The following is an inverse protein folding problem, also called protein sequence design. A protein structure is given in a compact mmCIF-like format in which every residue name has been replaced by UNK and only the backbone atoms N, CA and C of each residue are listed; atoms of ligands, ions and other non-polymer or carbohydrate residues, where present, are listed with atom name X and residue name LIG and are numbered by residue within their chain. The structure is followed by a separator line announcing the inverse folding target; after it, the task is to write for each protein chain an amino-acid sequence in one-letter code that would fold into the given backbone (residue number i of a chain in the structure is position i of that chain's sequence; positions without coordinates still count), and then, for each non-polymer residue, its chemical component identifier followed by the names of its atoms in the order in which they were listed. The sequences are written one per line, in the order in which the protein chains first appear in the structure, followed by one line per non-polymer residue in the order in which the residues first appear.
data_IF_635459572367
#
_entry.id   IF_635459572367
#
_cell.length_a   1.000
_cell.length_b   1.000
_cell.length_c   1.000
_cell.angle_alpha   90.00
_cell.angle_beta   90.00
_cell.angle_gamma   90.00
#
_symmetry.space_group_name_H-M   'P 1'
#
loop_
_entity.id
_entity.type
_entity.pdbx_description
1 polymer ?
#
# COMPACT_ATOMS: atom_id res chain seq x y z
N UNK A 1 8.09 11.97 -12.42
CA UNK A 1 9.09 12.26 -12.02
C UNK A 1 8.92 13.80 -11.72
N UNK A 2 9.11 14.48 -10.58
CA UNK A 2 8.90 15.98 -10.44
C UNK A 2 9.99 16.38 -9.87
N UNK A 3 10.66 17.09 -10.50
CA UNK A 3 12.16 18.16 -10.35
C UNK A 3 11.75 19.08 -8.88
N UNK A 4 11.89 19.20 -7.83
CA UNK A 4 12.09 20.13 -7.03
C UNK A 4 13.06 21.11 -7.74
N UNK A 5 12.40 22.55 -8.01
CA UNK A 5 13.34 23.88 -8.64
C UNK A 5 13.93 24.46 -6.91
N UNK A 6 15.46 24.45 -6.77
CA UNK A 6 15.82 25.03 -5.93
C UNK A 6 15.19 26.44 -5.42
N UNK A 7 14.87 27.53 -6.60
CA UNK A 7 14.36 28.17 -5.78
C UNK A 7 12.81 28.68 -5.05
N UNK A 8 12.64 27.59 -4.64
CA UNK A 8 11.33 28.04 -4.32
C UNK A 8 11.16 28.30 -2.74
N UNK A 9 10.60 28.89 -2.20
CA UNK A 9 10.59 29.40 -0.96
C UNK A 9 9.74 28.70 0.26
N UNK A 10 9.61 29.03 1.85
CA UNK A 10 8.32 28.14 2.54
C UNK A 10 7.41 28.60 2.39
N UNK A 11 6.72 27.45 1.97
CA UNK A 11 5.08 27.82 1.91
C UNK A 11 4.92 28.07 0.28
N UNK A 12 6.05 27.88 -0.94
CA UNK A 12 5.10 27.23 -1.69
C UNK A 12 5.06 26.30 -2.50
N UNK A 13 3.46 26.82 -2.67
CA UNK A 13 3.08 25.90 -3.67
C UNK A 13 3.60 25.64 -5.62
N UNK A 14 4.28 24.48 -5.44
CA UNK A 14 4.57 24.53 -6.77
C UNK A 14 4.29 22.81 -7.94
N UNK A 15 3.41 22.66 -7.04
CA UNK A 15 2.37 21.62 -7.60
C UNK A 15 1.04 21.75 -7.16
N UNK A 16 -0.03 22.21 -8.35
CA UNK A 16 -1.48 22.75 -7.50
C UNK A 16 -2.70 22.09 -7.95
N UNK A 17 -2.96 20.82 -7.21
CA UNK A 17 -3.98 19.86 -7.48
C UNK A 17 -3.57 19.14 -8.48
N UNK A 18 -2.46 18.14 -9.15
CA UNK A 18 -2.20 17.75 -10.37
C UNK A 18 -3.20 16.10 -10.45
N UNK A 19 -4.02 16.17 -11.00
CA UNK A 19 -4.71 14.80 -11.27
C UNK A 19 -3.29 13.91 -11.32
N UNK A 20 -3.71 12.91 -10.92
CA UNK A 20 -2.95 11.57 -11.06
C UNK A 20 -3.50 10.56 -12.18
N UNK A 21 -3.02 10.45 -13.39
CA UNK A 21 -3.51 9.54 -14.35
C UNK A 21 -3.62 8.14 -14.35
N UNK A 22 -4.52 7.76 -14.89
CA UNK A 22 -4.94 6.22 -14.98
C UNK A 22 -5.90 5.63 -13.81
N UNK A 23 -6.10 4.02 -13.75
CA UNK A 23 -6.98 3.50 -13.37
C UNK A 23 -6.48 3.14 -11.84
N UNK A 24 -5.16 3.83 -11.40
CA UNK A 24 -4.30 3.32 -10.13
C UNK A 24 -3.68 1.77 -9.97
N UNK A 25 -3.19 1.37 -8.89
CA UNK A 25 -3.59 2.39 -7.66
C UNK A 25 -1.97 3.26 -7.95
N UNK A 26 -2.61 4.38 -7.46
CA UNK A 26 -1.43 5.49 -7.83
C UNK A 26 -0.81 5.62 -6.67
N UNK A 27 0.57 6.57 -7.02
CA UNK A 27 1.57 6.72 -5.50
C UNK A 27 2.40 8.14 -5.79
N UNK A 28 2.87 8.19 -4.64
CA UNK A 28 3.66 9.67 -4.38
C UNK A 28 4.43 9.00 -3.38
N UNK A 29 5.79 9.40 -3.70
CA UNK A 29 7.19 8.63 -2.77
C UNK A 29 7.72 10.20 -3.02
N UNK A 30 8.87 10.23 -1.91
CA UNK A 30 10.61 10.61 -1.88
C UNK A 30 11.87 9.99 -1.91
N UNK A 31 11.71 9.13 -3.11
CA UNK A 31 13.17 8.20 -3.01
C UNK A 31 14.08 9.51 -2.82
N UNK A 32 15.37 9.14 -1.93
CA UNK A 32 16.71 9.51 -1.47
C UNK A 32 16.09 10.55 -0.43
N UNK A 33 14.96 10.82 0.26
CA UNK A 33 14.79 11.21 1.08
C UNK A 33 15.76 11.38 2.55
N UNK A 34 16.27 12.07 3.17
CA UNK A 34 16.89 11.45 4.65
C UNK A 34 16.88 12.93 5.11
N UNK A 35 16.41 12.07 6.69
CA UNK A 35 16.77 13.69 7.55
C UNK A 35 18.38 13.90 8.10
N UNK A 36 18.63 14.63 7.54
CA UNK A 36 20.32 15.09 7.47
C UNK A 36 20.52 15.46 9.06
N UNK A 37 20.18 14.97 10.08
CA UNK A 37 20.82 15.57 11.46
C UNK A 37 21.52 14.48 12.06
N UNK A 38 21.76 13.00 11.40
CA UNK A 38 22.45 12.28 11.88
C UNK A 38 22.97 10.86 10.90
N UNK A 39 23.79 11.59 9.89
CA UNK A 39 24.95 10.48 8.89
C UNK A 39 25.25 9.31 9.07
N UNK A 40 24.93 8.72 10.40
CA UNK A 40 25.27 7.47 11.47
C UNK A 40 23.78 6.52 11.20
N UNK A 41 23.27 6.58 11.10
CA UNK A 41 21.66 5.91 11.19
C UNK A 41 21.31 5.51 9.79
N UNK A 42 20.70 3.76 9.50
CA UNK A 42 19.99 3.59 8.42
C UNK A 42 19.11 4.49 8.11
N UNK A 43 18.97 4.89 6.78
CA UNK A 43 17.94 5.69 6.18
C UNK A 43 17.41 4.60 5.83
N UNK A 44 15.64 5.17 5.96
CA UNK A 44 14.82 5.34 5.00
C UNK A 44 13.81 6.04 4.47
N UNK A 45 13.05 5.86 3.46
CA UNK A 45 12.15 7.16 2.45
C UNK A 45 10.81 6.72 2.55
N UNK A 46 10.27 7.69 2.29
CA UNK A 46 8.84 7.41 2.70
C UNK A 46 7.76 7.01 1.36
N UNK A 47 6.68 6.76 1.13
CA UNK A 47 5.97 6.90 0.15
C UNK A 47 4.30 6.16 0.42
N UNK A 48 3.18 7.09 -0.02
CA UNK A 48 2.20 6.71 0.08
C UNK A 48 1.46 5.96 -1.51
N UNK A 49 0.76 4.97 -1.44
CA UNK A 49 -0.08 4.06 -2.01
C UNK A 49 -1.51 4.34 -2.30
N UNK A 50 -1.99 4.97 -3.09
CA UNK A 50 -3.69 5.51 -3.11
C UNK A 50 -4.12 4.18 -3.85
N UNK A 51 -4.49 2.73 -3.33
CA UNK A 51 -5.27 1.75 -3.79
C UNK A 51 -6.75 2.33 -4.07
N UNK A 52 -7.62 2.99 -3.57
CA UNK A 52 -8.96 3.58 -3.64
C UNK A 52 -9.28 4.96 -3.52
N UNK A 53 -9.56 5.33 -4.41
CA UNK A 53 -10.29 6.88 -4.45
C UNK A 53 -11.44 7.12 -4.89
N UNK A 54 -12.89 7.49 -4.33
CA UNK A 54 -13.88 7.78 -4.72
C UNK A 54 -14.17 9.48 -4.08
N UNK A 55 -14.31 10.25 -4.81
CA UNK A 55 -14.85 11.31 -4.20
C UNK A 55 -16.15 11.80 -4.43
N UNK A 56 -17.15 12.33 -3.86
CA UNK A 56 -18.13 13.12 -4.57
C UNK A 56 -18.67 14.14 -3.79
N UNK A 57 -17.83 15.33 -4.44
CA UNK A 57 -17.88 16.73 -4.05
C UNK A 57 -18.65 17.48 -5.18
N UNK A 58 -19.58 18.45 -4.20
CA UNK A 58 -20.45 19.28 -4.79
C UNK A 58 -21.70 18.68 -6.42
N UNK A 59 -21.88 16.77 -6.01
CA UNK A 59 -22.46 16.13 -6.79
C UNK A 59 -21.86 15.36 -7.93
N UNK A 60 -20.51 15.96 -8.35
CA UNK A 60 -19.81 14.98 -8.69
C UNK A 60 -18.82 14.15 -8.60
N UNK A 61 -19.08 12.98 -8.73
CA UNK A 61 -18.11 11.58 -8.67
C UNK A 61 -16.87 11.84 -9.23
N UNK A 62 -15.45 11.74 -9.13
CA UNK A 62 -13.84 11.53 -9.01
C UNK A 62 -13.81 10.12 -8.49
N UNK A 63 -12.87 9.67 -9.11
CA UNK A 63 -12.37 7.99 -8.97
C UNK A 63 -10.73 8.63 -8.75
N UNK A 64 -10.61 9.43 -9.91
CA UNK A 64 -8.68 10.07 -9.57
C UNK A 64 -8.07 11.11 -8.89
N UNK A 65 -7.28 10.99 -7.49
CA UNK A 65 -7.28 11.80 -6.74
C UNK A 65 -7.02 12.71 -7.89
N UNK A 66 -6.43 13.91 -6.93
CA UNK A 66 -5.41 15.01 -7.28
C UNK A 66 -4.53 15.12 -6.02
N UNK A 67 -2.93 15.55 -5.85
CA UNK A 67 -2.12 16.11 -5.39
C UNK A 67 -1.26 17.19 -5.71
N UNK A 68 -1.16 18.16 -4.71
CA UNK A 68 -0.51 19.42 -4.85
C UNK A 68 0.85 18.92 -3.11
N UNK A 69 2.40 19.71 -3.94
CA UNK A 69 3.16 19.34 -3.73
C UNK A 69 3.76 20.88 -2.76
N UNK A 70 3.76 21.29 -1.78
CA UNK A 70 4.83 22.67 -1.33
C UNK A 70 6.22 22.25 -0.73
N UNK A 71 6.64 23.39 -0.30
CA UNK A 71 7.50 23.44 0.28
C UNK A 71 7.43 23.68 1.91
N UNK A 72 7.36 22.71 2.71
CA UNK A 72 7.37 22.61 4.34
C UNK A 72 8.52 23.38 5.26
N UNK A 73 9.82 23.18 4.63
CA UNK A 73 10.80 24.00 5.27
C UNK A 73 12.44 23.41 4.31
N UNK A 74 13.05 24.64 4.24
CA UNK A 74 14.33 24.20 3.77
C UNK A 74 14.86 23.34 4.53
N UNK A 75 15.92 22.61 4.17
CA UNK A 75 17.12 21.59 4.66
C UNK A 75 18.40 22.50 5.09
N UNK A 76 19.13 22.25 6.34
CA UNK A 76 19.47 22.65 7.10
C UNK A 76 21.08 23.43 6.37
N UNK A 77 21.31 22.18 5.28
CA UNK A 77 22.68 22.03 4.41
C UNK A 77 22.52 23.85 3.49
N UNK A 78 21.07 24.17 3.26
CA UNK A 78 20.30 25.20 2.32
C UNK A 78 20.72 24.43 0.98
N UNK A 79 20.87 23.25 0.69
CA UNK A 79 20.85 22.62 -0.69
C UNK A 79 19.52 21.50 -1.42
N UNK A 80 18.34 21.75 -0.62
CA UNK A 80 17.35 20.99 -0.64
C UNK A 80 15.89 21.54 0.41
N UNK A 81 15.01 21.16 -0.34
CA UNK A 81 13.27 21.52 0.30
C UNK A 81 13.02 20.41 1.26
N UNK A 82 12.26 20.27 2.52
CA UNK A 82 11.53 19.44 2.86
C UNK A 82 9.88 19.68 2.26
N UNK A 83 9.82 19.03 1.24
CA UNK A 83 8.78 18.82 0.56
C UNK A 83 7.18 18.25 1.36
N UNK A 84 6.10 18.53 1.54
CA UNK A 84 4.86 17.70 2.01
C UNK A 84 4.02 17.49 0.29
N UNK A 85 3.35 16.44 0.33
CA UNK A 85 2.44 15.73 -0.08
C UNK A 85 0.73 15.90 0.11
N UNK A 86 -0.06 16.83 -0.48
CA UNK A 86 -1.34 16.93 -0.04
C UNK A 86 -2.10 16.31 -0.62
N UNK A 87 -3.12 14.56 -0.15
CA UNK A 87 -4.52 14.49 -1.48
C UNK A 87 -4.87 15.67 -1.22
N UNK A 88 -5.29 16.17 -2.24
CA UNK A 88 -6.61 17.39 -2.47
C UNK A 88 -7.89 16.62 -3.43
N UNK A 89 -8.92 17.47 -3.11
CA UNK A 89 -10.04 17.56 -4.33
C UNK A 89 -9.43 18.22 -5.78
N UNK A 90 -10.29 17.56 -6.96
CA UNK A 90 -10.05 18.08 -8.11
C UNK A 90 -10.07 19.41 -8.09
N UNK A 91 -9.10 20.47 -9.02
CA UNK A 91 -8.95 21.62 -9.87
C UNK A 91 -10.29 21.82 -9.68
N UNK A 92 -10.74 23.07 -9.23
CA UNK A 92 -11.94 24.12 -9.17
C UNK A 92 -13.06 24.06 -7.88
N UNK A 93 -12.88 23.16 -7.22
CA UNK A 93 -13.13 22.95 -6.09
C UNK A 93 -12.89 23.99 -4.92
N UNK A 94 -13.32 24.68 -4.57
CA UNK A 94 -12.85 25.68 -3.57
C UNK A 94 -13.05 25.68 -2.14
N UNK A 95 -14.28 24.93 -1.87
CA UNK A 95 -14.61 24.50 -0.30
C UNK A 95 -15.27 22.82 -0.19
N UNK A 96 -15.06 22.64 0.80
CA UNK A 96 -16.18 21.16 1.23
C UNK A 96 -17.21 21.59 1.63
N UNK A 97 -18.31 21.18 1.13
CA UNK A 97 -20.01 21.53 1.92
C UNK A 97 -20.53 20.40 2.48
N UNK A 98 -21.44 20.30 3.43
CA UNK A 98 -22.13 19.25 4.33
C UNK A 98 -22.67 18.74 2.61
N UNK A 99 -22.24 16.91 2.95
CA UNK A 99 -23.01 15.82 2.37
C UNK A 99 -21.71 15.49 0.97
N UNK A 100 -20.72 16.81 1.12
CA UNK A 100 -19.73 16.11 0.13
C UNK A 100 -18.58 14.78 1.38
N UNK A 101 -18.27 14.06 0.12
CA UNK A 101 -17.93 12.15 0.54
C UNK A 101 -16.30 11.92 -0.31
N UNK A 102 -15.65 11.30 0.82
CA UNK A 102 -14.61 10.77 0.32
C UNK A 102 -14.27 9.22 0.81
N UNK A 103 -13.92 7.88 -0.29
CA UNK A 103 -14.15 6.87 0.11
C UNK A 103 -12.35 6.65 -0.28
N UNK A 104 -11.77 6.25 0.66
CA UNK A 104 -10.14 5.99 0.12
C UNK A 104 -9.39 5.13 1.05
N UNK A 105 -8.86 4.39 0.15
CA UNK A 105 -7.35 3.40 0.73
C UNK A 105 -6.11 3.62 0.55
N UNK A 106 -5.56 3.99 1.66
CA UNK A 106 -4.37 4.43 1.45
C UNK A 106 -3.12 3.07 2.33
N UNK A 107 -1.95 3.10 1.95
CA UNK A 107 -1.02 2.61 2.21
C UNK A 107 -0.11 3.43 2.46
N UNK A 108 0.54 3.45 3.84
CA UNK A 108 2.03 4.44 4.27
C UNK A 108 2.94 3.17 4.22
N UNK A 109 4.21 3.16 3.45
CA UNK A 109 5.59 2.40 3.03
C UNK A 109 6.47 3.18 3.36
N UNK A 110 7.25 2.39 4.52
CA UNK A 110 8.45 3.03 4.14
C UNK A 110 9.44 2.10 3.92
N UNK A 111 10.69 2.43 3.32
CA UNK A 111 11.61 1.72 2.19
C UNK A 111 12.85 1.45 3.24
N UNK A 112 13.74 0.62 3.05
CA UNK A 112 15.28 0.40 2.95
C UNK A 112 15.59 1.81 1.93
N UNK A 113 16.72 2.41 2.83
CA UNK A 113 17.70 3.49 1.18
C UNK A 113 18.09 2.85 0.31
N UNK A 114 18.91 1.47 1.27
CA UNK A 114 20.11 0.59 0.04
C UNK A 114 19.56 -0.76 0.18
N UNK A 115 20.36 -1.39 -0.68
CA UNK A 115 20.30 -3.31 0.58
C UNK A 115 20.74 -3.04 1.26
N UNK A 116 21.86 -2.60 1.29
CA UNK A 116 22.42 -2.91 3.18
C UNK A 116 22.10 -2.04 4.35
N UNK A 117 21.27 -1.59 3.99
CA UNK A 117 19.77 -1.08 5.27
C UNK A 117 19.12 -2.27 5.12
N UNK A 118 18.78 -3.13 4.28
CA UNK A 118 17.81 -4.27 4.17
C UNK A 118 17.94 -5.56 5.03
N UNK A 119 18.05 -5.94 6.18
CA UNK A 119 17.91 -7.17 7.04
C UNK A 119 16.82 -8.45 7.42
N UNK A 120 15.95 -8.13 5.78
CA UNK A 120 14.90 -9.06 5.96
C UNK A 120 15.83 -10.14 4.86
N UNK A 121 14.61 -11.24 4.46
CA UNK A 121 15.55 -12.91 4.08
C UNK A 121 14.73 -12.85 2.28
N UNK A 122 14.33 -11.28 2.55
CA UNK A 122 13.45 -11.52 0.72
C UNK A 122 14.50 -11.42 0.19
N UNK A 123 15.31 -12.33 -0.68
CA UNK A 123 16.47 -12.11 -1.98
C UNK A 123 15.91 -11.44 -2.66
N UNK A 124 14.67 -11.90 -3.32
CA UNK A 124 13.94 -10.73 -4.39
C UNK A 124 13.81 -9.42 -4.32
N UNK A 125 13.74 -9.36 -3.54
CA UNK A 125 13.55 -8.01 -2.77
C UNK A 125 14.69 -7.11 -2.63
N UNK A 126 15.53 -7.58 -1.72
CA UNK A 126 17.56 -7.66 -1.84
C UNK A 126 17.73 -6.62 -2.85
N UNK A 127 17.91 -8.31 -3.55
CA UNK A 127 18.28 -7.72 -5.48
C UNK A 127 17.46 -6.59 -5.77
N UNK A 128 16.34 -6.73 -5.70
CA UNK A 128 15.62 -5.36 -6.17
C UNK A 128 16.05 -3.57 -6.43
N UNK A 129 16.62 -3.77 -4.69
CA UNK A 129 16.64 -2.65 -3.87
C UNK A 129 18.76 -2.27 -4.32
N UNK A 130 19.43 -3.51 -4.63
CA UNK A 130 20.97 -3.40 -5.68
C UNK A 130 20.73 -1.89 -7.04
N UNK A 131 19.55 -3.07 -7.91
CA UNK A 131 19.51 -2.41 -8.92
C UNK A 131 18.68 -1.37 -9.01
N UNK A 132 17.94 -0.69 -7.81
CA UNK A 132 17.18 0.35 -7.72
C UNK A 132 17.88 1.20 -6.61
N UNK A 133 18.54 1.60 -6.24
CA UNK A 133 18.62 2.39 -4.89
C UNK A 133 18.00 3.44 -5.05
N UNK A 134 16.77 3.65 -4.05
CA UNK A 134 16.54 5.02 -3.67
C UNK A 134 16.13 5.42 -4.85
N UNK A 135 14.75 4.36 -5.45
CA UNK A 135 13.95 4.76 -6.94
C UNK A 135 12.93 4.31 -6.70
N UNK A 136 11.80 5.36 -7.28
CA UNK A 136 10.62 5.31 -7.60
C UNK A 136 10.13 3.83 -7.92
N UNK A 137 10.76 3.36 -8.61
CA UNK A 137 10.66 2.11 -9.06
C UNK A 137 10.25 1.04 -8.16
N UNK A 138 11.11 1.12 -6.94
CA UNK A 138 10.26 0.40 -5.33
C UNK A 138 9.63 0.20 -5.24
N UNK A 139 8.91 1.57 -5.36
CA UNK A 139 6.93 2.06 -4.88
C UNK A 139 6.67 1.62 -5.58
N UNK A 140 6.70 1.35 -7.55
CA UNK A 140 5.75 1.26 -8.25
C UNK A 140 6.06 -0.33 -8.24
N UNK A 141 6.59 -1.44 -7.99
CA UNK A 141 7.31 -2.48 -7.73
C UNK A 141 5.96 -3.21 -6.75
N UNK A 142 5.71 -2.12 -5.81
CA UNK A 142 4.73 -2.14 -4.64
C UNK A 142 3.49 -2.07 -4.78
N UNK A 143 3.38 -0.88 -5.73
CA UNK A 143 2.09 -0.44 -6.00
C UNK A 143 1.17 -1.96 -7.04
N UNK A 144 1.97 -1.95 -8.07
CA UNK A 144 1.92 -2.77 -8.87
C UNK A 144 1.77 -3.70 -8.63
N UNK A 145 2.75 -4.77 -8.40
CA UNK A 145 2.90 -5.82 -7.27
C UNK A 145 1.71 -6.39 -6.64
N UNK A 146 1.57 -5.46 -5.24
CA UNK A 146 0.47 -5.75 -4.92
C UNK A 146 -0.78 -5.23 -5.65
N UNK A 147 -1.76 -4.96 -6.52
CA UNK A 147 -2.43 -4.71 -7.21
C UNK A 147 -3.74 -6.12 -7.40
N UNK A 148 -3.56 -6.91 -6.72
CA UNK A 148 -3.63 -8.51 -6.96
C UNK A 148 -4.60 -8.67 -7.57
N UNK A 149 -4.93 -10.03 -8.41
CA UNK A 149 -5.69 -10.67 -8.97
C UNK A 149 -6.08 -12.21 -8.11
N UNK A 150 -7.62 -11.72 -7.35
CA UNK A 150 -7.73 -13.15 -6.79
C UNK A 150 -9.15 -13.78 -7.17
N UNK A 151 -8.80 -15.00 -7.48
CA UNK A 151 -10.28 -15.93 -7.64
C UNK A 151 -10.18 -16.54 -6.55
N UNK A 152 -11.90 -16.52 -6.04
CA UNK A 152 -12.00 -17.83 -4.75
C UNK A 152 -13.33 -18.32 -5.02
N UNK A 153 -13.35 -19.50 -4.11
CA UNK A 153 -14.16 -20.43 -4.31
C UNK A 153 -14.54 -20.91 -2.57
N UNK A 154 -15.91 -20.80 -2.55
CA UNK A 154 -15.99 -20.85 -0.55
C UNK A 154 -15.95 -19.98 0.10
N UNK A 155 -16.19 -18.10 -0.44
CA UNK A 155 -15.95 -17.11 0.06
C UNK A 155 -16.04 -16.08 -1.25
N UNK A 156 -16.07 -14.61 -0.56
CA UNK A 156 -16.25 -13.38 -1.55
C UNK A 156 -15.27 -12.68 -0.35
N UNK A 157 -14.77 -11.96 -1.70
CA UNK A 157 -13.01 -11.35 -1.54
C UNK A 157 -13.78 -9.47 -1.46
N UNK A 158 -14.21 -9.35 -0.02
CA UNK A 158 -14.53 -8.05 0.51
C UNK A 158 -13.44 -7.02 0.16
N UNK A 159 -11.93 -6.96 0.50
CA UNK A 159 -11.14 -5.87 -0.05
C UNK A 159 -10.07 -6.95 -0.28
N UNK A 160 -9.26 -5.92 -1.31
CA UNK A 160 -8.41 -6.66 -2.34
C UNK A 160 -6.75 -6.30 -1.56
N UNK A 161 -6.12 -5.05 -1.15
CA UNK A 161 -5.17 -5.03 -0.27
C UNK A 161 -5.48 -3.91 1.11
N UNK A 162 -5.09 -4.74 2.35
CA UNK A 162 -5.16 -5.99 2.56
C UNK A 162 -6.43 -6.55 2.24
N UNK A 163 -5.64 -7.80 1.77
CA UNK A 163 -7.15 -9.37 1.37
C UNK A 163 -7.73 -9.80 2.45
N UNK A 164 -9.14 -9.44 2.31
CA UNK A 164 -10.24 -9.57 2.85
C UNK A 164 -11.35 -10.63 2.16
N UNK A 165 -11.26 -11.89 3.07
CA UNK A 165 -11.85 -13.01 2.11
C UNK A 165 -12.71 -13.20 3.43
N UNK A 166 -14.59 -13.11 2.96
CA UNK A 166 -15.55 -13.68 3.87
C UNK A 166 -15.70 -14.92 3.37
N UNK A 167 -15.89 -16.04 4.72
CA UNK A 167 -16.30 -17.17 4.13
C UNK A 167 -17.76 -17.56 4.09
N UNK A 168 -18.29 -17.84 2.83
CA UNK A 168 -19.28 -18.73 2.61
C UNK A 168 -19.54 -20.31 2.88
N UNK A 169 -18.81 -21.13 2.81
CA UNK A 169 -18.22 -22.63 3.05
C UNK A 169 -17.65 -22.80 4.01
N UNK A 170 -17.18 -24.11 4.68
CA UNK A 170 -16.11 -23.61 5.42
C UNK A 170 -14.55 -24.70 5.10
N UNK A 171 -14.60 -24.31 3.55
CA UNK A 171 -13.29 -24.90 2.80
C UNK A 171 -13.33 -23.51 2.22
N UNK A 172 -12.10 -22.82 1.88
CA UNK A 172 -12.13 -22.01 0.91
C UNK A 172 -10.79 -21.90 -0.02
N UNK A 173 -10.87 -21.95 -1.08
CA UNK A 173 -9.69 -21.99 -2.24
C UNK A 173 -9.41 -20.90 -3.11
N UNK A 174 -8.05 -20.44 -2.72
CA UNK A 174 -7.78 -19.01 -3.88
C UNK A 174 -6.97 -19.24 -4.69
N UNK A 175 -7.05 -18.40 -5.80
CA UNK A 175 -5.70 -18.54 -6.82
C UNK A 175 -5.27 -17.16 -6.44
N UNK A 176 -4.34 -16.52 -6.35
CA UNK A 176 -3.71 -14.96 -6.08
C UNK A 176 -2.95 -14.98 -7.60
N UNK A 177 -3.22 -14.18 -8.44
CA UNK A 177 -1.80 -13.63 -9.07
C UNK A 177 -1.65 -12.10 -8.68
N UNK A 178 -0.39 -12.44 -8.82
CA UNK A 178 0.73 -11.07 -7.89
C UNK A 178 0.92 -11.11 -6.54
N UNK A 179 1.47 -10.08 -5.77
CA UNK A 179 1.80 -10.03 -5.11
C UNK A 179 3.05 -10.15 -5.06
N UNK A 180 3.94 -8.96 -3.73
CA UNK A 180 5.34 -8.94 -3.52
C UNK A 180 5.05 -8.77 -1.99
N UNK A 181 6.69 -9.14 -1.44
CA UNK A 181 6.78 -9.19 0.00
C UNK A 181 6.06 -10.64 0.58
N UNK A 182 5.33 -10.12 1.91
CA UNK A 182 4.47 -10.36 2.70
C UNK A 182 3.18 -9.78 2.79
N UNK A 183 2.43 -10.84 1.80
CA UNK A 183 0.90 -10.42 1.68
C UNK A 183 -0.02 -10.60 2.74
N UNK A 184 -0.51 -9.79 3.68
CA UNK A 184 -1.54 -9.80 4.48
C UNK A 184 -3.08 -10.02 3.87
N UNK A 185 -3.58 -11.69 4.48
CA UNK A 185 -4.95 -12.09 3.76
C UNK A 185 -5.80 -12.22 5.44
N UNK A 186 -7.12 -11.62 5.41
CA UNK A 186 -7.60 -12.23 6.74
C UNK A 186 -8.61 -12.67 6.16
N UNK A 187 -8.89 -14.06 6.64
CA UNK A 187 -10.23 -14.27 6.72
C UNK A 187 -11.46 -13.95 7.95
N UNK A 188 -12.68 -13.89 7.38
CA UNK A 188 -13.92 -13.50 8.56
C UNK A 188 -14.68 -14.34 8.48
N UNK A 189 -15.88 -14.54 9.47
CA UNK A 189 -17.14 -15.34 8.87
C UNK A 189 -16.66 -16.89 9.56
N UNK A 190 -15.33 -17.59 10.11
CA UNK A 190 -14.91 -18.74 9.84
C UNK A 190 -16.28 -19.40 11.07
N UNK A 191 -16.20 -20.63 11.19
CA UNK A 191 -17.37 -21.37 11.78
C UNK A 191 -16.25 -21.96 13.06
N UNK A 192 -14.91 -22.36 12.49
CA UNK A 192 -13.97 -22.79 13.91
C UNK A 192 -12.31 -22.04 13.92
N UNK A 193 -12.25 -21.69 14.95
CA UNK A 193 -10.59 -21.27 15.28
C UNK A 193 -9.57 -22.29 14.70
N UNK A 194 -9.89 -23.35 14.28
CA UNK A 194 -8.63 -24.15 14.15
C UNK A 194 -8.18 -24.46 12.84
N UNK A 195 -9.28 -23.56 11.76
CA UNK A 195 -8.55 -23.70 10.30
C UNK A 195 -7.13 -23.55 9.75
N UNK A 196 -6.86 -23.93 9.14
CA UNK A 196 -5.16 -23.95 8.88
C UNK A 196 -5.49 -23.56 7.16
N UNK A 197 -4.58 -22.38 6.98
CA UNK A 197 -4.13 -22.41 5.23
C UNK A 197 -2.80 -23.17 4.72
N UNK A 198 -2.94 -23.63 3.99
CA UNK A 198 -1.92 -24.30 3.48
C UNK A 198 -1.69 -23.73 1.95
N UNK A 199 -0.68 -23.84 1.55
CA UNK A 199 -0.13 -23.64 0.31
C UNK A 199 -0.60 -24.73 -1.01
N UNK A 200 -0.37 -24.78 -2.58
CA UNK A 200 -0.19 -25.60 -3.27
C UNK A 200 0.93 -26.97 -3.24
N UNK A 201 2.24 -26.81 -2.48
CA UNK A 201 2.59 -28.14 -2.15
C UNK A 201 2.05 -28.68 -0.62
N UNK A 202 0.82 -28.35 -0.11
CA UNK A 202 0.61 -28.69 0.75
C UNK A 202 1.35 -28.27 2.58
N UNK A 203 1.85 -27.21 2.70
CA UNK A 203 3.23 -27.16 3.42
C UNK A 203 1.95 -25.68 4.53
N UNK A 204 2.04 -25.86 5.57
CA UNK A 204 1.19 -25.19 6.60
C UNK A 204 1.53 -23.76 6.44
N UNK A 205 0.82 -22.34 6.17
CA UNK A 205 1.30 -21.21 6.52
C UNK A 205 1.44 -21.29 8.03
N UNK A 206 2.69 -21.34 8.51
CA UNK A 206 3.08 -20.92 9.77
C UNK A 206 2.95 -19.70 10.79
N UNK A 207 2.42 -18.63 9.73
CA UNK A 207 2.59 -16.83 10.13
C UNK A 207 0.92 -16.68 10.17
N UNK A 208 0.45 -17.35 11.55
CA UNK A 208 -1.16 -16.91 12.30
C UNK A 208 -1.00 -15.69 13.33
N UNK A 209 -1.91 -15.33 12.86
CA UNK A 209 -2.83 -13.95 13.84
C UNK A 209 -3.79 -14.47 13.76
N UNK A 210 -4.12 -14.73 15.39
CA UNK A 210 -5.47 -14.93 15.71
C UNK A 210 -6.62 -13.45 16.00
N UNK A 211 -7.65 -13.36 15.35
CA UNK A 211 -8.14 -12.67 15.17
C UNK A 211 -9.83 -13.17 16.15
N UNK A 212 -10.30 -11.78 16.63
CA UNK A 212 -11.28 -12.41 17.75
C UNK A 212 -12.11 -13.16 17.41
N UNK A 213 -13.26 -13.72 18.28
CA UNK A 213 -14.74 -14.16 18.39
C UNK A 213 -15.79 -12.88 17.43
N UNK A 214 -16.23 -12.75 16.82
CA UNK A 214 -17.30 -12.04 16.94
C UNK A 214 -18.59 -12.61 17.51
N UNK A 215 -19.22 -12.00 18.69
CA UNK A 215 -20.28 -12.31 19.35
C UNK A 215 -21.59 -12.18 18.44
N UNK A 216 -21.77 -10.81 17.89
CA UNK A 216 -22.64 -10.25 17.28
C UNK A 216 -22.94 -11.59 15.92
N UNK A 217 -22.28 -12.03 14.84
CA UNK A 217 -22.40 -12.89 13.98
C UNK A 217 -22.15 -14.72 14.23
N UNK A 218 -21.46 -14.68 15.83
CA UNK A 218 -20.63 -16.22 16.14
C UNK A 218 -19.93 -16.75 15.33
N UNK A 219 -19.23 -15.82 14.70
CA UNK A 219 -17.75 -16.55 13.79
C UNK A 219 -16.60 -16.06 14.17
N UNK A 220 -15.56 -16.81 13.45
CA UNK A 220 -14.33 -16.38 13.79
C UNK A 220 -13.65 -15.20 13.05
N UNK A 221 -12.42 -14.49 12.91
CA UNK A 221 -11.52 -14.48 12.25
C UNK A 221 -9.94 -15.09 12.03
N UNK A 222 -9.21 -14.83 11.34
CA UNK A 222 -7.88 -15.27 10.92
C UNK A 222 -7.31 -14.47 10.15
N UNK A 223 -6.34 -14.14 10.52
CA UNK A 223 -5.00 -13.16 9.53
C UNK A 223 -3.79 -14.09 8.98
N UNK A 224 -2.93 -14.04 8.49
CA UNK A 224 -2.19 -14.69 7.71
C UNK A 224 -0.78 -13.97 6.70
N UNK A 225 -0.10 -14.03 6.42
CA UNK A 225 1.62 -13.24 5.65
C UNK A 225 1.36 -13.92 4.56
N UNK A 226 1.17 -14.37 3.36
CA UNK A 226 1.80 -14.82 2.14
C UNK A 226 2.93 -14.28 1.41
N UNK A 227 3.81 -15.25 1.57
CA UNK A 227 4.83 -14.94 0.66
C UNK A 227 4.80 -14.90 -0.45
N UNK A 228 4.80 -14.49 -1.54
CA UNK A 228 4.20 -14.24 -2.48
C UNK A 228 5.39 -13.80 -3.77
N UNK A 229 6.52 -13.35 -3.13
CA UNK A 229 7.06 -12.76 -4.25
C UNK A 229 7.76 -13.38 -4.61
N UNK A 230 8.31 -13.40 -6.20
CA UNK A 230 8.28 -13.92 -7.10
C UNK A 230 7.84 -14.98 -7.59
N UNK A 231 6.29 -14.91 -7.27
CA UNK A 231 5.13 -16.24 -7.92
C UNK A 231 4.23 -15.71 -8.07
N UNK A 232 4.22 -15.63 -10.18
CA UNK A 232 3.36 -14.75 -10.79
C UNK A 232 1.99 -15.61 -10.38
N UNK A 233 1.62 -16.52 -10.22
CA UNK A 233 0.05 -16.93 -9.23
C UNK A 233 0.67 -17.94 -8.06
N UNK A 234 -0.09 -18.19 -7.56
CA UNK A 234 0.06 -19.11 -6.27
C UNK A 234 -1.49 -19.42 -5.91
N UNK A 235 -1.62 -20.70 -5.21
CA UNK A 235 -2.99 -21.33 -4.57
C UNK A 235 -2.39 -21.66 -3.25
N UNK A 236 -4.27 -21.51 -2.66
CA UNK A 236 -3.77 -21.22 -0.97
C UNK A 236 -5.47 -22.05 -0.62
N UNK A 237 -5.57 -22.97 -0.14
CA UNK A 237 -6.57 -23.69 0.52
C UNK A 237 -6.65 -23.32 2.26
N UNK A 238 -7.89 -23.03 2.71
CA UNK A 238 -8.06 -22.78 4.08
C UNK A 238 -9.02 -24.11 4.49
N UNK A 239 -9.10 -24.58 5.13
CA UNK A 239 -9.60 -25.86 6.21
C UNK A 239 -9.47 -25.84 7.85
#
# INVERSE_FOLDING_TARGET
EIDVPPSLQVNDMFVDRLPLAGSGPWWVGFPKSRFVKDQKQAAAWKAIIIRKYISNVAGQVTESPSVSLYVRQKQPDGQGSYIDALITPPKGVQELNQGDTFDLNIEWITFPYSSDDYYGDNEVFKVHLQENPASWKTIHREAVGNNLSVDVTGGEVIENYPLIIRATESSIDLAITGGVGAVPIRFEGLKSKTCKLYDDSGALSDELYDLGFDTMTSTYSMAFNLLLDGKITSSWTLK
#
